data_IF_851413547334
#
_entry.id   IF_851413547334
#
_cell.length_a   1.000
_cell.length_b   1.000
_cell.length_c   1.000
_cell.angle_alpha   90.00
_cell.angle_beta   90.00
_cell.angle_gamma   90.00
#
_symmetry.space_group_name_H-M   'P 1'
#
loop_
_entity.id
_entity.type
_entity.pdbx_description
1 polymer ?
#
# COMPACT_ATOMS: atom_id res chain seq x y z
N UNK A 1 -20.41 -1.31 3.25
CA UNK A 1 -19.24 -2.18 2.24
C UNK A 1 -18.23 -1.46 1.83
N UNK A 2 -17.72 -0.38 1.22
CA UNK A 2 -16.45 -0.21 0.87
C UNK A 2 -15.75 0.60 2.55
N UNK A 3 -16.37 0.70 3.52
CA UNK A 3 -15.86 1.30 4.88
C UNK A 3 -15.90 -0.04 5.00
N UNK A 4 -16.45 -0.81 5.29
CA UNK A 4 -15.76 -2.38 6.05
C UNK A 4 -14.61 -3.08 5.21
N UNK A 5 -14.84 -2.77 3.84
CA UNK A 5 -14.22 -4.03 2.99
C UNK A 5 -12.54 -3.41 2.64
N UNK A 6 -12.55 -2.33 2.59
CA UNK A 6 -11.33 -1.39 2.51
C UNK A 6 -10.68 -0.52 3.67
N UNK A 7 -9.36 -0.67 4.02
CA UNK A 7 -8.64 -0.28 5.07
C UNK A 7 -8.69 1.85 4.71
N UNK A 8 -8.57 2.28 5.98
CA UNK A 8 -8.67 4.16 5.53
C UNK A 8 -7.82 4.54 4.68
N UNK A 9 -6.37 3.76 4.66
CA UNK A 9 -5.27 4.34 4.73
C UNK A 9 -4.56 3.29 3.59
N UNK A 10 -5.36 2.46 2.74
CA UNK A 10 -4.70 1.68 1.92
C UNK A 10 -3.63 1.53 1.06
N UNK A 11 -2.06 0.59 1.09
CA UNK A 11 -1.48 0.35 0.45
C UNK A 11 -1.39 1.06 -1.23
N UNK A 12 -0.15 1.58 -1.23
CA UNK A 12 -0.35 2.28 -3.30
C UNK A 12 -0.38 0.85 -3.70
N UNK A 13 -0.06 -0.60 -3.49
CA UNK A 13 -0.04 -1.31 -4.40
C UNK A 13 -0.58 -2.65 -3.69
N UNK A 14 -1.45 -3.73 -4.57
CA UNK A 14 -1.98 -4.70 -4.30
C UNK A 14 -0.93 -5.41 -3.72
N UNK A 15 -1.19 -6.28 -2.63
CA UNK A 15 -0.23 -7.35 -2.18
C UNK A 15 1.01 -7.50 -1.63
N UNK A 16 0.90 -5.42 -0.87
CA UNK A 16 1.81 -5.36 -0.19
C UNK A 16 1.28 -5.69 1.01
N UNK A 17 -0.03 -6.09 1.33
CA UNK A 17 -0.98 -5.80 2.45
C UNK A 17 -1.22 -4.62 2.75
N UNK A 18 -2.66 -4.70 3.65
CA UNK A 18 -3.02 -3.37 3.95
C UNK A 18 -3.86 -2.87 3.14
N UNK A 19 -3.90 -3.49 2.05
CA UNK A 19 -5.79 -3.08 1.45
C UNK A 19 -6.90 -3.03 2.07
N UNK A 20 -7.20 -4.73 2.62
CA UNK A 20 -8.21 -5.08 2.80
C UNK A 20 -8.17 -4.99 4.17
N UNK A 21 -9.54 -4.25 4.95
CA UNK A 21 -9.69 -4.07 6.29
C UNK A 21 -9.40 -5.40 7.03
N UNK A 22 -8.96 -5.26 8.62
CA UNK A 22 -8.82 -6.27 9.49
C UNK A 22 -10.69 -6.51 9.21
N UNK A 23 -10.85 -7.81 10.07
CA UNK A 23 -12.17 -8.30 10.36
C UNK A 23 -12.83 -8.43 8.82
N UNK A 24 -12.68 -8.01 7.53
CA UNK A 24 -13.53 -8.01 6.49
C UNK A 24 -13.15 -9.97 6.14
N UNK A 25 -12.15 -10.48 6.41
CA UNK A 25 -11.58 -11.52 5.87
C UNK A 25 -11.08 -12.44 7.32
N UNK A 26 -11.63 -13.80 7.93
CA UNK A 26 -11.06 -13.89 8.47
C UNK A 26 -9.90 -15.27 8.19
N UNK A 27 -9.96 -15.53 7.36
CA UNK A 27 -8.84 -16.32 6.39
C UNK A 27 -7.80 -15.23 6.27
N UNK A 28 -7.87 -14.27 6.15
CA UNK A 28 -6.87 -13.09 5.52
C UNK A 28 -5.96 -12.62 6.97
N UNK A 29 -6.84 -12.51 8.00
CA UNK A 29 -6.74 -12.11 9.35
C UNK A 29 -5.72 -13.00 9.98
N UNK A 30 -6.16 -14.30 9.81
CA UNK A 30 -5.43 -15.17 10.50
C UNK A 30 -3.97 -15.71 9.50
N UNK A 31 -3.90 -15.28 8.28
CA UNK A 31 -2.64 -15.26 7.34
C UNK A 31 -1.43 -14.33 8.00
N UNK A 32 -2.57 -13.05 8.27
CA UNK A 32 -1.58 -12.06 8.70
C UNK A 32 -1.34 -11.83 10.10
N UNK A 33 -2.02 -13.00 11.20
CA UNK A 33 -1.13 -13.10 12.56
C UNK A 33 -0.25 -14.19 12.34
N UNK A 34 -0.51 -15.42 10.98
CA UNK A 34 0.77 -16.19 11.23
C UNK A 34 2.01 -15.08 11.00
N UNK A 35 2.24 -14.52 9.72
CA UNK A 35 2.90 -14.14 9.59
C UNK A 35 3.74 -13.28 10.36
N UNK A 36 2.76 -12.27 10.97
CA UNK A 36 3.20 -11.31 12.37
C UNK A 36 4.03 -12.46 13.24
N UNK A 37 3.54 -13.24 14.13
CA UNK A 37 3.78 -13.97 14.95
C UNK A 37 5.46 -14.41 14.48
N UNK A 38 5.64 -14.83 13.16
CA UNK A 38 6.99 -15.52 12.81
C UNK A 38 7.86 -14.58 12.96
N UNK A 39 7.64 -13.05 12.08
CA UNK A 39 8.27 -12.02 12.24
C UNK A 39 8.81 -11.88 13.50
N UNK A 40 8.10 -11.88 14.79
CA UNK A 40 8.09 -11.36 16.24
C UNK A 40 9.13 -12.72 16.73
N UNK A 41 8.97 -14.32 16.54
CA UNK A 41 9.76 -14.78 16.72
C UNK A 41 11.39 -14.13 16.06
N UNK A 42 11.77 -13.82 14.46
CA UNK A 42 12.81 -14.11 13.65
C UNK A 42 13.44 -12.71 14.85
N UNK A 43 12.97 -11.57 15.50
CA UNK A 43 12.95 -10.58 15.76
C UNK A 43 13.64 -10.85 16.86
N UNK A 44 13.21 -12.27 17.74
CA UNK A 44 13.35 -12.69 19.06
C UNK A 44 14.65 -13.76 18.82
N UNK A 45 15.10 -14.63 17.93
CA UNK A 45 15.50 -15.24 17.49
C UNK A 45 17.12 -15.10 17.61
N UNK A 46 17.57 -13.84 17.41
CA UNK A 46 19.21 -13.02 17.70
C UNK A 46 19.59 -12.98 19.11
N UNK A 47 18.58 -12.74 20.28
CA UNK A 47 18.41 -12.68 21.32
C UNK A 47 19.02 -14.15 22.04
N UNK A 48 17.87 -15.13 21.72
CA UNK A 48 17.88 -16.37 22.44
C UNK A 48 18.73 -17.02 21.82
N UNK A 49 19.12 -17.25 20.38
CA UNK A 49 20.62 -17.70 19.92
C UNK A 49 21.99 -17.10 20.85
N UNK A 50 21.96 -15.99 20.96
CA UNK A 50 23.01 -14.89 21.73
C UNK A 50 23.70 -15.60 23.31
N UNK A 51 21.86 -15.81 23.93
CA UNK A 51 21.89 -16.23 25.35
C UNK A 51 22.15 -17.87 25.30
N UNK A 52 21.97 -18.47 24.84
CA UNK A 52 22.02 -19.99 23.85
C UNK A 52 23.42 -20.14 23.50
N UNK A 53 24.00 -19.52 23.19
CA UNK A 53 25.50 -19.85 22.33
C UNK A 53 26.62 -18.83 23.31
N UNK A 54 26.08 -18.25 23.90
CA UNK A 54 26.62 -16.70 24.89
C UNK A 54 27.70 -16.20 23.53
N UNK A 55 27.29 -16.14 22.03
CA UNK A 55 28.13 -15.33 21.42
C UNK A 55 27.05 -13.78 21.45
N UNK A 56 27.83 -12.72 21.84
CA UNK A 56 27.56 -11.68 21.98
C UNK A 56 27.69 -11.07 20.44
N UNK A 57 28.50 -11.68 19.32
CA UNK A 57 28.38 -10.78 18.12
C UNK A 57 27.63 -11.56 17.01
N UNK A 58 26.97 -12.42 17.76
CA UNK A 58 25.91 -12.83 16.65
C UNK A 58 24.52 -12.24 16.21
N UNK A 59 24.51 -11.57 14.89
CA UNK A 59 23.37 -11.03 14.68
C UNK A 59 22.24 -11.87 13.48
N UNK A 60 21.20 -11.79 13.28
CA UNK A 60 20.37 -12.16 13.11
C UNK A 60 20.20 -10.86 11.27
N UNK A 61 20.00 -12.09 9.93
CA UNK A 61 19.98 -10.46 9.34
C UNK A 61 19.24 -11.38 8.09
N UNK A 62 18.99 -10.22 7.42
CA UNK A 62 18.26 -10.85 5.52
C UNK A 62 18.80 -10.24 4.57
N UNK A 63 18.87 -11.34 3.16
CA UNK A 63 19.03 -10.80 2.32
C UNK A 63 17.78 -11.03 1.47
N UNK A 64 17.54 -10.21 0.14
CA UNK A 64 16.31 -10.61 -1.10
C UNK A 64 17.03 -12.35 -1.63
N UNK A 65 18.16 -12.29 -1.88
CA UNK A 65 19.22 -13.29 -2.44
C UNK A 65 18.42 -14.96 -1.76
N UNK A 66 19.21 -14.25 -0.31
CA UNK A 66 19.97 -15.76 0.35
C UNK A 66 18.98 -15.87 1.68
N UNK A 67 17.97 -15.11 1.73
CA UNK A 67 16.88 -15.09 2.76
C UNK A 67 17.26 -14.69 4.08
N UNK A 68 16.72 -15.19 5.18
CA UNK A 68 17.34 -15.30 6.53
C UNK A 68 18.63 -16.08 6.88
N UNK A 69 19.70 -14.95 7.61
CA UNK A 69 20.92 -15.95 8.13
C UNK A 69 20.88 -15.71 9.30
N UNK A 70 22.49 -16.03 10.33
CA UNK A 70 23.09 -16.12 11.26
C UNK A 70 23.97 -15.28 11.28
N UNK A 71 24.69 -14.54 11.59
CA UNK A 71 26.37 -14.12 10.94
C UNK A 71 26.92 -14.05 12.34
N UNK A 72 27.99 -15.02 12.45
CA UNK A 72 29.10 -15.00 13.23
C UNK A 72 30.60 -14.70 12.72
N UNK A 73 30.87 -14.10 13.60
CA UNK A 73 32.03 -13.10 13.52
C UNK A 73 33.48 -14.47 13.65
N UNK A 74 34.68 -14.17 13.20
CA UNK A 74 35.64 -15.35 12.94
C UNK A 74 36.39 -15.61 14.27
N UNK A 75 36.09 -14.87 14.76
CA UNK A 75 37.09 -15.54 16.58
C UNK A 75 36.18 -16.62 17.29
N UNK A 76 34.47 -16.10 16.68
CA UNK A 76 33.90 -17.19 17.57
C UNK A 76 33.57 -18.37 16.88
N UNK A 77 33.57 -18.48 15.35
CA UNK A 77 33.07 -19.85 14.94
C UNK A 77 33.72 -21.66 15.88
N UNK A 78 34.38 -21.53 16.56
CA UNK A 78 34.78 -22.34 17.14
C UNK A 78 33.42 -22.90 18.61
N UNK A 79 32.83 -21.98 18.71
CA UNK A 79 31.65 -21.76 19.34
C UNK A 79 30.37 -22.28 18.85
N UNK A 80 30.30 -22.58 17.81
CA UNK A 80 29.19 -22.51 17.09
C UNK A 80 28.25 -23.80 17.49
N UNK A 81 27.32 -23.69 17.91
CA UNK A 81 26.47 -25.45 17.49
C UNK A 81 26.48 -26.26 16.33
N UNK A 82 26.03 -27.53 16.53
CA UNK A 82 26.64 -28.27 15.29
C UNK A 82 25.36 -28.69 14.35
N UNK A 83 23.86 -28.31 14.75
CA UNK A 83 22.98 -27.77 13.93
C UNK A 83 23.00 -26.50 13.06
N UNK A 84 23.97 -26.00 12.96
CA UNK A 84 24.25 -24.52 12.12
C UNK A 84 24.88 -24.97 10.81
N UNK A 85 24.47 -24.64 9.54
CA UNK A 85 24.18 -24.76 8.43
C UNK A 85 24.87 -23.94 7.85
N UNK A 86 26.50 -23.59 7.47
CA UNK A 86 26.93 -22.85 6.48
C UNK A 86 26.58 -22.40 5.40
N UNK A 87 26.04 -21.35 5.17
CA UNK A 87 25.47 -20.55 4.02
C UNK A 87 26.80 -19.89 3.04
N UNK A 88 27.64 -19.24 4.00
CA UNK A 88 28.65 -18.48 2.99
C UNK A 88 29.63 -18.00 4.21
N UNK A 89 30.64 -17.70 3.73
CA UNK A 89 31.86 -17.01 4.26
C UNK A 89 32.44 -15.87 3.55
N UNK A 90 32.44 -14.63 4.93
CA UNK A 90 32.83 -13.66 4.43
C UNK A 90 33.98 -13.13 4.99
N UNK A 91 34.31 -12.13 4.63
CA UNK A 91 35.80 -11.37 5.22
C UNK A 91 36.08 -11.79 7.09
N UNK A 92 34.87 -10.59 7.12
CA UNK A 92 35.18 -10.84 8.66
C UNK A 92 33.98 -11.96 9.76
N UNK A 93 33.56 -12.87 8.97
CA UNK A 93 32.91 -13.94 9.53
C UNK A 93 32.08 -14.72 8.67
N UNK A 94 31.59 -15.94 9.34
CA UNK A 94 30.43 -16.69 8.50
C UNK A 94 28.87 -16.91 8.29
N UNK A 95 28.13 -17.20 7.22
CA UNK A 95 26.68 -16.83 7.63
C UNK A 95 26.38 -18.31 7.72
N UNK A 96 25.46 -18.64 8.42
CA UNK A 96 24.52 -20.06 8.89
C UNK A 96 22.91 -19.69 9.09
N UNK A 97 22.52 -21.06 8.48
CA UNK A 97 21.31 -20.98 8.98
C UNK A 97 20.79 -21.95 10.00
N UNK A 98 19.69 -22.09 10.65
CA UNK A 98 19.13 -23.67 10.96
C UNK A 98 17.60 -23.88 10.55
N UNK A 99 17.31 -25.15 10.79
CA UNK A 99 16.59 -25.91 10.29
C UNK A 99 15.03 -24.92 10.81
N UNK A 100 14.98 -24.48 11.78
CA UNK A 100 14.23 -23.53 12.43
C UNK A 100 13.97 -22.54 11.82
N UNK A 101 14.81 -21.42 11.60
CA UNK A 101 14.51 -20.49 10.83
C UNK A 101 14.76 -20.82 9.56
N UNK A 102 14.47 -21.85 8.93
CA UNK A 102 14.44 -22.07 7.69
C UNK A 102 12.71 -21.87 7.70
N UNK A 103 12.28 -22.89 8.30
CA UNK A 103 10.59 -23.26 8.89
C UNK A 103 10.05 -21.74 8.59
N UNK A 104 10.76 -21.03 9.37
CA UNK A 104 9.70 -20.18 9.83
C UNK A 104 10.02 -18.96 8.34
N UNK A 105 10.99 -18.72 7.90
CA UNK A 105 11.32 -17.92 6.39
C UNK A 105 9.99 -18.49 5.58
N UNK A 106 9.94 -19.88 5.48
CA UNK A 106 8.78 -20.77 4.38
C UNK A 106 7.65 -20.07 5.00
N UNK A 107 6.99 -20.34 6.20
CA UNK A 107 5.92 -19.74 6.49
C UNK A 107 5.87 -18.29 6.12
N UNK A 108 6.74 -17.58 6.60
CA UNK A 108 6.62 -15.97 6.08
C UNK A 108 6.16 -15.62 4.75
N UNK A 109 7.33 -16.56 3.90
CA UNK A 109 7.08 -16.02 2.69
C UNK A 109 5.32 -17.25 1.60
N UNK A 110 5.50 -18.44 2.14
CA UNK A 110 3.76 -18.76 1.84
C UNK A 110 2.83 -17.57 2.31
N UNK A 111 2.80 -17.26 3.68
CA UNK A 111 2.23 -16.34 4.06
C UNK A 111 2.02 -15.61 3.46
N UNK A 112 2.76 -14.52 2.93
CA UNK A 112 3.19 -13.43 2.43
C UNK A 112 1.92 -13.50 0.54
N UNK A 113 2.32 -14.94 0.09
CA UNK A 113 1.93 -14.93 -0.97
C UNK A 113 0.53 -15.17 -1.32
N UNK A 114 0.06 -15.77 -0.15
CA UNK A 114 -1.43 -16.15 0.11
C UNK A 114 -1.80 -14.91 0.53
N UNK A 115 -1.66 -14.12 1.06
CA UNK A 115 -2.12 -12.49 1.36
C UNK A 115 -2.49 -11.78 0.27
N UNK A 116 -1.07 -12.01 -0.43
CA UNK A 116 -1.58 -11.34 -1.71
C UNK A 116 -2.42 -11.81 -2.70
N UNK A 117 -2.75 -13.01 -3.08
CA UNK A 117 -3.40 -13.74 -3.83
C UNK A 117 -4.98 -13.35 -3.09
N UNK A 118 -5.05 -13.55 -1.62
CA UNK A 118 -6.69 -13.67 -1.15
C UNK A 118 -6.86 -11.59 -1.24
N UNK A 119 -5.80 -11.14 -0.74
CA UNK A 119 -6.32 -9.99 -0.79
C UNK A 119 -6.43 -9.13 -2.20
N UNK A 120 -6.37 -9.80 -3.54
CA UNK A 120 -6.01 -9.45 -4.75
C UNK A 120 -7.65 -9.81 -5.05
N UNK A 121 -8.07 -11.08 -4.98
CA UNK A 121 -9.25 -11.75 -5.02
C UNK A 121 -10.45 -11.09 -4.23
N UNK A 122 -10.34 -10.45 -3.03
CA UNK A 122 -11.21 -9.58 -2.00
C UNK A 122 -11.20 -8.78 -3.34
N UNK A 123 -10.44 -7.96 -3.31
CA UNK A 123 -10.22 -6.59 -4.08
C UNK A 123 -11.09 -6.37 -5.26
N UNK A 124 -10.77 -7.45 -6.15
CA UNK A 124 -11.55 -7.29 -7.40
C UNK A 124 -13.34 -8.00 -7.24
N UNK A 125 -13.31 -8.38 -5.98
CA UNK A 125 -14.79 -8.66 -5.65
C UNK A 125 -15.65 -7.63 -5.41
N UNK A 126 -14.63 -6.29 -4.96
CA UNK A 126 -15.34 -5.67 -4.18
C UNK A 126 -15.59 -4.46 -5.22
N UNK A 127 -14.78 -4.46 -6.09
CA UNK A 127 -14.73 -3.89 -7.39
C UNK A 127 -15.71 -3.93 -8.14
N UNK A 128 -15.89 -5.47 -8.59
CA UNK A 128 -17.35 -5.81 -9.05
C UNK A 128 -18.61 -5.58 -8.39
N UNK A 129 -19.14 -5.44 -7.21
CA UNK A 129 -20.17 -5.21 -6.64
C UNK A 129 -20.11 -3.94 -6.29
N UNK A 130 -18.95 -3.17 -6.69
CA UNK A 130 -19.14 -1.63 -6.93
C UNK A 130 -19.71 -1.30 -8.24
N UNK A 131 -19.14 -1.95 -9.24
CA UNK A 131 -19.49 -2.03 -10.69
C UNK A 131 -21.24 -2.04 -11.33
N UNK A 132 -21.21 -2.87 -10.24
CA UNK A 132 -23.04 -3.35 -10.26
C UNK A 132 -23.84 -1.50 -10.19
N UNK A 133 -23.21 -0.56 -9.37
CA UNK A 133 -24.03 0.93 -9.11
C UNK A 133 -23.51 1.94 -9.95
N UNK A 134 -22.29 1.05 -11.20
CA UNK A 134 -21.68 2.39 -12.05
C UNK A 134 -22.54 3.12 -12.61
N UNK A 135 -23.54 3.25 -13.10
CA UNK A 135 -24.63 4.11 -13.70
C UNK A 135 -24.86 5.59 -12.64
N UNK A 136 -25.23 4.86 -11.69
CA UNK A 136 -25.25 5.62 -10.45
C UNK A 136 -24.44 6.57 -10.09
N UNK A 137 -23.32 6.06 -10.05
CA UNK A 137 -21.75 6.69 -9.84
C UNK A 137 -21.58 7.82 -10.89
N UNK A 138 -21.91 7.81 -12.01
CA UNK A 138 -21.75 7.94 -12.98
C UNK A 138 -22.71 9.63 -12.95
N UNK A 139 -23.99 9.15 -12.77
CA UNK A 139 -25.10 10.00 -12.84
C UNK A 139 -24.99 11.26 -11.69
N UNK A 140 -24.12 10.11 -10.68
CA UNK A 140 -23.87 11.69 -9.64
C UNK A 140 -22.80 12.59 -9.55
N UNK A 141 -21.63 11.76 -10.94
CA UNK A 141 -20.52 12.87 -10.62
C UNK A 141 -21.13 13.45 -12.13
N UNK A 142 -22.02 13.34 -12.90
CA UNK A 142 -22.20 14.52 -13.71
C UNK A 142 -22.97 15.52 -12.82
N UNK A 143 -23.64 14.78 -12.19
CA UNK A 143 -24.52 16.60 -11.84
C UNK A 143 -23.41 17.23 -10.86
N UNK A 144 -23.12 16.81 -10.04
CA UNK A 144 -21.80 17.41 -9.39
C UNK A 144 -20.70 18.35 -10.24
N UNK A 145 -20.74 17.43 -11.62
CA UNK A 145 -20.08 18.66 -12.29
C UNK A 145 -20.90 19.56 -13.15
N UNK A 146 -21.87 19.38 -13.39
CA UNK A 146 -23.06 20.49 -13.53
C UNK A 146 -23.26 21.39 -12.29
N UNK A 147 -22.80 20.86 -11.25
CA UNK A 147 -23.14 22.33 -10.51
C UNK A 147 -21.90 23.20 -10.25
N UNK A 148 -20.58 22.03 -9.67
CA UNK A 148 -19.38 23.38 -10.14
C UNK A 148 -19.06 23.76 -11.12
N UNK A 149 -19.52 23.76 -12.14
CA UNK A 149 -19.38 24.38 -13.17
C UNK A 149 -20.39 25.75 -13.63
N UNK A 150 -21.60 25.03 -13.18
CA UNK A 150 -22.47 26.57 -13.19
C UNK A 150 -22.26 27.71 -12.32
N UNK A 151 -21.89 26.47 -10.67
CA UNK A 151 -21.49 27.81 -9.43
C UNK A 151 -19.83 28.82 -10.06
N UNK A 152 -19.51 28.20 -10.39
CA UNK A 152 -17.63 29.15 -11.07
C UNK A 152 -18.71 29.90 -11.69
N UNK A 153 -19.79 29.44 -12.83
CA UNK A 153 -19.95 30.56 -13.79
C UNK A 153 -20.49 31.84 -13.08
N UNK A 154 -21.34 31.54 -12.43
CA UNK A 154 -22.23 32.48 -11.41
C UNK A 154 -21.08 33.12 -10.63
N UNK A 155 -20.19 32.59 -10.04
CA UNK A 155 -19.53 33.33 -9.13
C UNK A 155 -18.59 34.40 -10.07
N UNK A 156 -17.83 33.79 -11.17
CA UNK A 156 -17.02 34.79 -12.17
C UNK A 156 -18.46 36.04 -12.84
N UNK A 157 -19.75 35.62 -12.83
CA UNK A 157 -20.21 36.67 -13.68
C UNK A 157 -20.66 37.61 -12.30
N UNK A 158 -20.68 37.15 -11.53
CA UNK A 158 -21.39 38.50 -10.19
C UNK A 158 -19.93 39.24 -9.97
N UNK A 159 -18.98 38.20 -9.81
CA UNK A 159 -17.37 38.87 -9.20
C UNK A 159 -17.22 39.91 -10.19
N UNK A 160 -17.17 39.68 -11.73
CA UNK A 160 -16.77 40.10 -12.67
C UNK A 160 -17.77 40.91 -13.53
N UNK A 161 -19.30 41.45 -13.14
CA UNK A 161 -20.00 41.85 -13.29
C UNK A 161 -20.43 41.70 -14.91
N UNK A 162 -20.11 39.76 -15.25
CA UNK A 162 -20.99 39.71 -16.49
C UNK A 162 -22.27 39.70 -16.26
N UNK A 163 -22.91 39.79 -17.90
CA UNK A 163 -24.63 39.93 -17.83
C UNK A 163 -24.94 38.68 -18.90
N UNK A 164 -26.08 37.95 -18.49
CA UNK A 164 -26.82 36.76 -19.24
C UNK A 164 -26.28 37.67 -20.96
N UNK A 165 -26.06 36.73 -22.12
CA UNK A 165 -26.38 37.22 -23.29
C UNK A 165 -27.89 36.90 -23.67
N UNK A 166 -28.43 37.66 -24.94
CA UNK A 166 -29.63 37.18 -25.53
C UNK A 166 -29.44 37.00 -26.43
N UNK A 167 -30.15 35.77 -26.97
CA UNK A 167 -30.44 34.87 -28.42
C UNK A 167 -30.99 34.74 -29.27
N UNK A 168 -31.10 35.86 -30.28
CA UNK A 168 -31.58 35.91 -31.63
C UNK A 168 -31.16 35.06 -32.59
N UNK A 169 -31.95 35.21 -33.77
CA UNK A 169 -31.97 34.19 -34.88
C UNK A 169 -31.81 35.03 -35.82
N UNK A 170 -31.08 36.68 -35.82
CA UNK A 170 -30.69 37.47 -37.13
C UNK A 170 -29.17 36.84 -37.12
N UNK A 171 -28.92 37.51 -38.34
CA UNK A 171 -27.22 37.31 -38.61
C UNK A 171 -26.22 38.07 -37.99
N UNK A 172 -26.58 39.25 -36.82
CA UNK A 172 -26.06 40.19 -36.08
C UNK A 172 -25.43 39.79 -34.83
N UNK A 173 -24.31 40.55 -34.20
CA UNK A 173 -23.60 40.23 -32.92
C UNK A 173 -23.68 42.03 -32.23
N UNK A 174 -24.45 42.48 -31.75
CA UNK A 174 -24.29 43.84 -30.74
C UNK A 174 -23.94 43.84 -29.29
N UNK A 175 -23.34 43.58 -28.72
CA UNK A 175 -21.90 44.35 -27.68
C UNK A 175 -21.96 46.04 -27.62
N UNK A 176 -22.37 46.09 -25.99
CA UNK A 176 -22.43 47.36 -24.99
C UNK A 176 -21.56 47.28 -24.53
N UNK A 177 -20.97 48.04 -24.20
CA UNK A 177 -19.65 48.60 -23.13
C UNK A 177 -18.61 47.03 -22.82
N UNK A 178 -18.64 46.61 -23.58
CA UNK A 178 -18.15 44.90 -23.62
C UNK A 178 -16.84 45.11 -23.24
N UNK A 179 -16.23 44.23 -22.81
CA UNK A 179 -14.77 44.38 -22.23
C UNK A 179 -13.69 42.86 -22.34
N UNK A 180 -12.41 42.49 -22.23
CA UNK A 180 -12.10 41.72 -22.69
C UNK A 180 -11.66 40.64 -21.77
N UNK A 181 -11.98 39.69 -21.08
CA UNK A 181 -12.12 38.99 -20.03
C UNK A 181 -11.00 38.42 -19.01
N UNK A 182 -9.84 38.34 -20.23
CA UNK A 182 -8.00 38.11 -19.75
C UNK A 182 -7.61 39.42 -19.34
N UNK A 183 -8.01 40.33 -20.26
CA UNK A 183 -7.11 41.54 -20.24
C UNK A 183 -7.36 42.61 -18.67
N UNK A 184 -8.71 42.56 -18.66
CA UNK A 184 -9.02 43.39 -17.72
C UNK A 184 -8.43 43.00 -16.08
N UNK A 185 -8.43 41.05 -15.99
CA UNK A 185 -8.06 40.57 -14.79
C UNK A 185 -6.48 40.83 -14.47
N UNK A 186 -5.78 41.68 -15.69
CA UNK A 186 -4.02 41.61 -15.76
C UNK A 186 -3.65 42.87 -15.75
N UNK A 187 -4.42 44.22 -15.08
CA UNK A 187 -4.35 45.17 -14.81
C UNK A 187 -4.15 45.83 -13.76
#
# INVERSE_FOLDING_TARGET
MIGEAIADEPSSSLGEGNVIRKGFSEELDNLRLVSQNAKQYLANLERQEQEKTGIKSLKVGYNKIFGYYIEVSKPNLPQIPEHYIRKQTLVGGERFFTPELKEYESLILNARDRISELETNIFHRVCRQIATASERILAVANALANIDTFSSLAEVAVRYSYARPELTTDDEIVISQGRHPVVEGSL
#
